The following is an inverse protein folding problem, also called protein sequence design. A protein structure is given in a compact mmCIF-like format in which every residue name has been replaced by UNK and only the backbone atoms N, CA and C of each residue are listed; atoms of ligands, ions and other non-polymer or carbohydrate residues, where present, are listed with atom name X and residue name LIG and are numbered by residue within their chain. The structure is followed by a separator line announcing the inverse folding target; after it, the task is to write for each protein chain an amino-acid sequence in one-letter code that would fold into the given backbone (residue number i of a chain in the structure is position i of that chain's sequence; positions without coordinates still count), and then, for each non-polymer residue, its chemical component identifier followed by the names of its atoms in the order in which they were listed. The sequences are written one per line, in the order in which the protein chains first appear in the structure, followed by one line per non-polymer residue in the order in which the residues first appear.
data_IF_320617281165
#
_entry.id   IF_320617281165
#
_cell.length_a   1.000
_cell.length_b   1.000
_cell.length_c   1.000
_cell.angle_alpha   90.00
_cell.angle_beta   90.00
_cell.angle_gamma   90.00
#
_symmetry.space_group_name_H-M   'P 1'
#
loop_
_entity.id
_entity.type
_entity.pdbx_description
1 polymer ?
#
# COMPACT_ATOMS: atom_id res chain seq x y z
N UNK A 1 -5.07 10.00 35.38
CA UNK A 1 -4.82 10.94 34.14
C UNK A 1 -4.93 10.09 33.66
N UNK A 2 -5.35 10.55 32.36
CA UNK A 2 -5.73 9.89 30.81
C UNK A 2 -4.52 10.36 30.09
N UNK A 3 -3.37 9.63 29.73
CA UNK A 3 -2.57 9.87 29.07
C UNK A 3 -3.35 9.51 27.75
N UNK A 4 -3.61 10.54 26.92
CA UNK A 4 -3.69 10.67 25.48
C UNK A 4 -1.90 10.72 24.45
N UNK A 5 -2.15 9.26 24.35
CA UNK A 5 -1.18 9.29 23.34
C UNK A 5 -1.68 9.40 21.57
N UNK A 6 -1.33 10.57 21.80
CA UNK A 6 -1.57 10.39 20.15
C UNK A 6 -0.67 10.09 19.27
N UNK A 7 -1.07 9.28 18.90
CA UNK A 7 -0.03 8.27 17.44
C UNK A 7 0.32 9.12 16.48
N UNK A 8 0.79 9.82 16.06
CA UNK A 8 1.72 10.75 15.20
C UNK A 8 1.58 9.26 14.49
N UNK A 9 0.30 8.80 13.20
CA UNK A 9 0.59 8.07 11.70
C UNK A 9 1.23 9.43 10.51
N UNK A 10 2.44 8.91 10.47
CA UNK A 10 3.21 9.65 9.05
C UNK A 10 2.46 9.44 7.56
N UNK A 11 1.96 10.14 6.99
CA UNK A 11 1.75 10.08 5.64
C UNK A 11 2.44 9.40 4.78
N UNK A 12 3.78 9.51 4.66
CA UNK A 12 4.82 8.03 4.31
C UNK A 12 5.26 7.54 4.93
N UNK A 13 5.03 6.40 4.22
CA UNK A 13 5.54 5.21 4.47
C UNK A 13 6.54 4.51 4.28
N UNK A 14 7.77 3.82 4.72
CA UNK A 14 8.41 2.87 4.29
C UNK A 14 8.04 1.83 3.78
N UNK A 15 9.09 1.10 3.05
CA UNK A 15 7.88 -0.45 2.25
C UNK A 15 8.01 -1.26 3.67
N UNK A 16 8.70 -1.23 4.64
CA UNK A 16 8.27 -2.06 5.89
C UNK A 16 7.20 -1.32 6.43
N UNK A 17 7.21 -0.52 6.78
CA UNK A 17 6.00 0.16 7.46
C UNK A 17 4.78 0.20 6.85
N UNK A 18 4.88 0.07 5.25
CA UNK A 18 3.26 0.11 4.86
C UNK A 18 3.38 -1.42 4.63
N UNK A 19 4.26 -2.13 4.82
CA UNK A 19 3.93 -3.73 4.58
C UNK A 19 2.91 -4.01 6.32
N UNK A 20 3.64 -3.58 7.28
CA UNK A 20 3.58 -3.48 8.67
C UNK A 20 1.56 -3.03 9.05
N UNK A 21 1.16 -1.90 8.08
CA UNK A 21 0.69 -1.13 8.57
C UNK A 21 -0.84 -1.69 7.65
N UNK A 22 -0.68 -2.38 6.25
CA UNK A 22 -1.86 -3.45 5.41
C UNK A 22 -1.73 -4.87 5.35
N UNK A 23 -0.39 -5.61 5.62
CA UNK A 23 -0.53 -6.68 6.02
C UNK A 23 0.23 -7.53 4.44
N UNK A 24 0.38 -6.76 3.71
CA UNK A 24 1.00 -7.30 2.62
C UNK A 24 2.60 -7.34 2.35
N UNK A 25 2.80 -7.84 1.22
CA UNK A 25 4.14 -8.03 1.75
C UNK A 25 4.97 -7.02 0.61
N UNK A 26 6.46 -6.96 1.00
CA UNK A 26 6.96 -5.85 0.67
C UNK A 26 7.36 -6.25 -1.31
N UNK A 27 7.20 -7.26 -1.48
CA UNK A 27 7.35 -7.85 -2.89
C UNK A 27 6.02 -7.13 -3.56
N UNK A 28 4.75 -7.58 -2.70
CA UNK A 28 3.38 -6.97 -3.26
C UNK A 28 3.73 -5.82 -3.46
N UNK A 29 3.90 -5.24 -2.59
CA UNK A 29 4.10 -3.40 -2.55
C UNK A 29 5.07 -2.97 -3.69
N UNK A 30 6.18 -3.25 -4.08
CA UNK A 30 7.00 -3.42 -5.22
C UNK A 30 6.10 -3.61 -6.07
N UNK A 31 5.49 -4.13 -6.02
CA UNK A 31 4.48 -4.34 -7.92
C UNK A 31 3.29 -3.81 -7.76
N UNK A 32 2.71 -2.90 -6.77
CA UNK A 32 1.95 -2.13 -6.91
C UNK A 32 2.42 -0.45 -7.24
N UNK A 33 3.31 -0.63 -7.11
CA UNK A 33 3.86 0.68 -7.06
C UNK A 33 4.47 0.66 -8.78
N UNK A 34 5.49 -0.72 -9.14
CA UNK A 34 5.24 -0.48 -10.25
C UNK A 34 4.29 -0.27 -11.24
N UNK A 35 3.55 -1.32 -10.76
CA UNK A 35 2.11 -1.77 -12.13
C UNK A 35 1.28 -0.48 -11.93
N UNK A 36 1.58 1.07 -10.94
CA UNK A 36 1.28 2.41 -11.09
C UNK A 36 -0.19 2.47 -9.67
N UNK A 37 -0.56 1.49 -9.02
CA UNK A 37 -1.65 1.73 -8.68
C UNK A 37 -1.44 2.07 -6.93
N UNK A 38 -0.06 2.51 -6.72
CA UNK A 38 -0.23 3.56 -5.12
C UNK A 38 1.33 4.52 -5.42
N UNK A 39 0.76 5.49 -4.76
CA UNK A 39 1.98 6.91 -5.33
C UNK A 39 3.24 6.55 -4.20
N UNK A 40 4.70 6.43 -4.94
CA UNK A 40 5.63 6.50 -4.45
C UNK A 40 6.69 7.60 -4.39
N UNK A 41 7.74 7.67 -3.54
CA UNK A 41 8.44 9.17 -3.08
C UNK A 41 9.73 8.17 -3.65
N UNK A 42 11.04 8.02 -4.17
CA UNK A 42 12.19 7.63 -3.82
C UNK A 42 13.03 8.99 -3.36
N UNK A 43 13.62 9.13 -1.79
CA UNK A 43 14.13 10.05 -1.62
C UNK A 43 15.52 9.85 -1.51
N UNK A 44 16.40 10.56 -1.66
CA UNK A 44 17.90 9.96 -2.07
C UNK A 44 18.40 11.40 -1.34
N UNK A 45 19.38 11.02 -0.04
CA UNK A 45 20.26 11.79 0.13
C UNK A 45 21.07 12.29 -0.72
N UNK A 46 21.67 13.75 -0.96
CA UNK A 46 22.75 14.10 -1.65
C UNK A 46 24.11 13.39 -1.33
N UNK A 47 24.50 12.69 -2.25
CA UNK A 47 25.84 11.71 -2.25
C UNK A 47 25.75 10.55 -1.83
N UNK A 48 24.59 10.35 -2.19
CA UNK A 48 24.06 8.62 -1.70
C UNK A 48 23.65 7.93 -3.13
N UNK A 49 24.44 6.95 -3.37
CA UNK A 49 23.97 5.92 -4.73
C UNK A 49 22.20 5.73 -4.99
N UNK A 50 22.34 5.61 -3.43
CA UNK A 50 20.42 5.16 -3.60
C UNK A 50 19.58 5.92 -2.22
N UNK A 51 18.49 5.66 -2.57
CA UNK A 51 17.68 6.38 -1.89
C UNK A 51 16.61 5.52 -1.59
N UNK A 52 16.04 6.01 -0.44
CA UNK A 52 14.60 5.12 0.32
C UNK A 52 13.44 4.93 -0.43
N UNK A 53 12.79 4.76 -0.70
CA UNK A 53 11.25 4.53 -1.12
C UNK A 53 10.52 4.81 -0.28
N UNK A 54 9.67 5.51 -0.15
CA UNK A 54 8.13 6.02 0.78
C UNK A 54 7.19 5.79 -0.14
N UNK A 55 6.00 5.51 0.25
CA UNK A 55 4.43 5.13 -0.52
C UNK A 55 3.54 5.84 0.71
N UNK A 56 2.60 7.14 -0.36
CA UNK A 56 2.01 7.47 0.30
C UNK A 56 0.34 6.66 0.87
N UNK A 57 0.28 6.87 2.02
CA UNK A 57 -0.46 6.22 3.00
C UNK A 57 -2.26 6.88 2.19
N UNK A 58 -2.47 7.49 2.03
CA UNK A 58 -3.74 7.55 1.41
C UNK A 58 -3.62 6.89 0.30
N UNK A 59 -2.54 7.01 -0.95
CA UNK A 59 -3.28 6.40 -1.98
C UNK A 59 -3.03 4.74 -1.90
N UNK A 60 -2.23 3.99 -0.97
CA UNK A 60 -2.51 2.89 -0.19
C UNK A 60 -3.66 2.50 0.44
N UNK A 61 -4.19 3.20 1.15
CA UNK A 61 -6.08 3.76 1.61
C UNK A 61 -6.65 3.65 0.41
N UNK A 62 -6.73 4.02 -0.46
CA UNK A 62 -7.71 4.46 -1.57
C UNK A 62 -7.40 2.92 -2.64
N UNK A 63 -6.33 2.37 -2.46
CA UNK A 63 -5.79 1.20 -3.43
C UNK A 63 -6.98 0.19 -2.28
N UNK A 64 -7.06 0.04 -1.23
CA UNK A 64 -7.35 -1.52 -0.34
C UNK A 64 -8.74 -1.42 -0.49
N UNK A 65 -9.66 -0.13 -0.34
CA UNK A 65 -11.00 0.36 -0.31
C UNK A 65 -11.53 -0.12 -2.14
N UNK A 66 -10.45 0.50 -3.21
CA UNK A 66 -11.12 0.00 -4.34
C UNK A 66 -11.52 -1.28 -4.44
N UNK A 67 -10.17 -2.44 -3.75
CA UNK A 67 -10.69 -3.72 -4.09
C UNK A 67 -12.33 -4.50 -2.95
N UNK A 68 -12.64 -3.90 -2.11
CA UNK A 68 -13.99 -3.78 -1.29
C UNK A 68 -15.10 -4.37 -2.54
N UNK A 69 -15.05 -3.40 -3.49
CA UNK A 69 -16.51 -3.73 -4.38
C UNK A 69 -16.82 -4.72 -5.09
N UNK A 70 -15.98 -5.93 -4.89
CA UNK A 70 -16.55 -7.34 -5.11
C UNK A 70 -15.91 -8.40 -5.42
N UNK A 71 -16.41 -9.75 -5.60
CA UNK A 71 -15.64 -10.54 -6.33
C UNK A 71 -14.73 -10.50 -7.58
N UNK A 72 -13.39 -10.43 -6.91
CA UNK A 72 -12.56 -10.38 -8.69
C UNK A 72 -13.11 -11.74 -9.85
N UNK A 73 -12.99 -10.65 -10.81
CA UNK A 73 -13.63 -11.67 -12.09
C UNK A 73 -12.33 -12.31 -12.43
N UNK A 74 -12.30 -13.44 -11.88
CA UNK A 74 -11.57 -14.59 -12.53
C UNK A 74 -11.79 -15.44 -13.54
N UNK A 75 -11.31 -15.87 -14.13
CA UNK A 75 -12.11 -16.60 -15.57
C UNK A 75 -12.72 -17.71 -14.75
N UNK A 76 -12.03 -18.19 -13.55
CA UNK A 76 -12.85 -19.07 -12.61
C UNK A 76 -14.33 -19.14 -11.93
N UNK A 77 -14.62 -17.64 -12.00
CA UNK A 77 -15.84 -17.02 -11.41
C UNK A 77 -17.18 -16.93 -12.53
N UNK A 78 -16.75 -16.65 -13.67
CA UNK A 78 -18.02 -16.82 -14.88
C UNK A 78 -18.60 -17.76 -15.24
N UNK A 79 -18.45 -19.12 -14.88
CA UNK A 79 -18.92 -20.41 -14.64
C UNK A 79 -19.94 -20.16 -13.31
N UNK A 80 -20.05 -19.18 -12.22
CA UNK A 80 -20.43 -19.55 -10.70
C UNK A 80 -22.00 -18.70 -10.86
N UNK A 81 -22.60 -18.10 -11.75
CA UNK A 81 -23.20 -16.96 -11.83
C UNK A 81 -25.07 -17.60 -12.29
N UNK A 82 -24.83 -18.87 -12.24
CA UNK A 82 -25.70 -19.69 -12.68
C UNK A 82 -26.04 -20.93 -11.92
N UNK A 83 -26.71 -20.35 -10.63
CA UNK A 83 -27.45 -21.12 -10.12
C UNK A 83 -28.62 -20.49 -8.80
#
# INVERSE_FOLDING_TARGET
MNEMNDTIMPEWLTLEGAARYCGLSTRTLESLVKDLHVVSSNVRMPGKSRGRRLLKRASLDAFIESGISGPAVIPMNVGREKQ
#
